data_IF_897703283594
#
_entry.id   IF_897703283594
#
_cell.length_a   1.000
_cell.length_b   1.000
_cell.length_c   1.000
_cell.angle_alpha   90.00
_cell.angle_beta   90.00
_cell.angle_gamma   90.00
#
_symmetry.space_group_name_H-M   'P 1'
#
loop_
_entity.id
_entity.type
_entity.pdbx_description
1 polymer ?
#
# COMPACT_ATOMS: atom_id res chain seq x y z
N UNK A 1 10.74 -9.61 12.69
CA UNK A 1 10.82 -8.08 13.20
C UNK A 1 10.75 -7.30 11.55
N UNK A 2 10.42 -6.60 11.49
CA UNK A 2 10.09 -5.44 9.95
C UNK A 2 10.78 -3.91 10.27
N UNK A 3 10.65 -3.19 11.09
CA UNK A 3 10.80 -2.37 11.77
C UNK A 3 10.69 -2.04 12.90
N UNK A 4 12.33 -0.58 13.53
CA UNK A 4 11.97 -0.81 15.07
C UNK A 4 11.56 0.33 15.44
N UNK A 5 11.09 0.78 17.00
CA UNK A 5 10.75 1.64 17.55
C UNK A 5 11.65 2.19 18.83
N UNK A 6 12.01 3.39 18.66
CA UNK A 6 13.16 3.71 18.98
C UNK A 6 12.71 4.93 20.42
N UNK A 7 12.68 4.18 21.64
CA UNK A 7 12.53 5.16 22.96
C UNK A 7 13.73 5.54 23.24
N UNK A 8 14.39 6.45 23.24
CA UNK A 8 15.37 6.77 23.51
C UNK A 8 15.23 8.85 24.24
N UNK A 9 16.97 8.82 24.81
CA UNK A 9 17.33 10.16 24.93
C UNK A 9 16.43 11.29 23.34
N UNK A 10 15.97 12.56 23.23
CA UNK A 10 16.11 12.73 22.11
C UNK A 10 17.16 13.39 21.76
N UNK A 11 18.36 13.38 22.35
CA UNK A 11 19.94 13.71 21.88
C UNK A 11 20.80 12.66 21.14
N UNK A 12 19.94 11.73 20.98
CA UNK A 12 20.30 10.13 20.71
C UNK A 12 20.64 10.45 19.14
N UNK A 13 22.16 9.81 18.86
CA UNK A 13 22.69 10.47 17.59
C UNK A 13 22.02 8.47 16.78
N UNK A 14 21.15 8.32 17.31
CA UNK A 14 21.26 6.56 16.94
C UNK A 14 20.15 6.77 15.65
N UNK A 15 19.68 7.50 14.92
CA UNK A 15 18.92 7.52 13.71
C UNK A 15 19.84 8.44 12.49
N UNK A 16 21.33 8.37 13.00
CA UNK A 16 22.55 8.99 12.16
C UNK A 16 23.25 7.62 11.69
N UNK A 17 23.22 6.40 12.89
CA UNK A 17 23.96 5.50 12.36
C UNK A 17 23.38 4.53 11.69
N UNK A 18 24.42 3.88 10.46
CA UNK A 18 24.19 3.12 9.71
C UNK A 18 24.15 1.56 10.16
N UNK A 19 23.98 1.45 11.37
CA UNK A 19 24.05 -0.21 12.04
C UNK A 19 23.14 -0.74 11.94
N UNK A 20 21.62 -0.06 11.45
CA UNK A 20 20.20 -0.67 11.47
C UNK A 20 20.00 -0.81 10.09
N UNK A 21 19.75 -2.17 9.88
CA UNK A 21 19.62 -2.64 8.19
C UNK A 21 17.92 -2.82 8.25
N UNK A 22 17.04 -2.47 9.29
CA UNK A 22 15.23 -2.24 9.13
C UNK A 22 14.88 -1.08 9.40
N UNK A 23 13.76 -0.02 9.45
CA UNK A 23 13.69 1.18 9.56
C UNK A 23 13.44 1.49 11.21
N UNK A 24 13.97 2.65 11.41
CA UNK A 24 13.84 3.16 13.18
C UNK A 24 13.05 3.96 12.84
N UNK A 25 11.95 3.94 14.00
CA UNK A 25 11.02 5.06 14.03
C UNK A 25 10.97 5.84 15.12
N UNK A 26 10.76 6.90 15.18
CA UNK A 26 10.41 7.35 16.66
C UNK A 26 8.47 7.14 16.78
N UNK A 27 8.59 7.59 18.59
CA UNK A 27 7.43 7.18 19.39
C UNK A 27 6.01 8.25 18.60
N UNK A 28 6.56 9.30 18.03
CA UNK A 28 5.58 10.28 17.04
C UNK A 28 5.63 10.36 15.93
N UNK A 29 6.60 9.23 14.92
CA UNK A 29 5.97 8.45 13.95
C UNK A 29 5.43 7.37 13.53
N UNK A 30 5.20 6.65 14.77
CA UNK A 30 4.62 5.80 15.33
C UNK A 30 3.03 5.93 15.38
N UNK A 31 3.06 7.27 16.20
CA UNK A 31 1.67 7.77 16.63
C UNK A 31 0.83 8.53 15.29
N UNK A 32 1.59 8.92 14.54
CA UNK A 32 1.25 9.62 13.44
C UNK A 32 0.67 8.38 12.06
N UNK A 33 1.24 7.55 12.47
CA UNK A 33 0.77 6.28 11.31
C UNK A 33 -0.39 6.04 11.64
N UNK A 34 -0.54 5.30 12.79
CA UNK A 34 -1.70 4.90 13.99
C UNK A 34 -2.82 5.56 14.31
N UNK A 35 -2.47 6.48 14.95
CA UNK A 35 -3.62 7.15 15.45
C UNK A 35 -4.41 8.26 14.62
N UNK A 36 -5.14 8.22 14.27
CA UNK A 36 -6.48 8.75 13.23
C UNK A 36 -6.72 9.88 13.91
N UNK A 37 -6.67 10.62 14.97
CA UNK A 37 -7.12 11.48 15.44
C UNK A 37 -5.83 13.00 15.41
N UNK A 38 -4.76 12.18 15.21
CA UNK A 38 -3.01 12.93 14.87
C UNK A 38 -3.05 13.27 13.44
N UNK A 39 -3.45 14.60 12.96
CA UNK A 39 -3.07 15.16 12.06
C UNK A 39 -1.18 15.51 11.66
N UNK A 40 -1.29 15.63 10.66
CA UNK A 40 0.34 15.61 10.36
C UNK A 40 0.86 17.27 10.19
N UNK A 41 2.07 17.03 11.13
CA UNK A 41 2.00 18.44 11.11
C UNK A 41 3.79 18.88 10.74
N UNK A 42 4.32 19.81 10.48
CA UNK A 42 5.80 20.44 10.50
C UNK A 42 5.98 20.46 11.70
N UNK A 43 5.89 20.46 13.24
CA UNK A 43 6.74 20.28 14.07
C UNK A 43 6.23 18.68 14.36
N UNK A 44 7.54 18.39 14.20
CA UNK A 44 8.20 17.04 14.83
C UNK A 44 9.08 16.98 15.97
N UNK A 45 8.01 15.91 17.24
CA UNK A 45 8.10 16.05 18.64
C UNK A 45 9.48 14.57 18.66
N UNK A 46 10.42 14.89 18.86
CA UNK A 46 11.37 13.80 19.33
C UNK A 46 11.28 13.22 21.38
N UNK A 47 11.09 14.42 21.58
CA UNK A 47 10.59 14.04 23.18
C UNK A 47 8.94 13.40 23.19
N UNK A 48 9.22 11.77 23.41
CA UNK A 48 7.83 11.37 23.37
C UNK A 48 6.99 11.74 24.31
N UNK A 49 7.46 12.07 25.95
CA UNK A 49 6.98 12.29 26.89
C UNK A 49 5.68 13.64 26.41
N UNK A 50 5.38 13.77 25.66
CA UNK A 50 5.31 15.63 25.14
C UNK A 50 3.83 14.98 24.62
N UNK A 51 3.78 13.81 24.22
CA UNK A 51 2.47 12.79 23.24
C UNK A 51 2.13 11.94 24.37
N UNK A 52 2.23 11.78 25.58
CA UNK A 52 2.25 10.58 26.37
C UNK A 52 0.47 11.83 27.10
N UNK A 53 -0.48 11.11 27.83
CA UNK A 53 -0.92 11.74 28.54
C UNK A 53 -0.21 12.50 29.49
N UNK A 54 -1.12 14.52 29.64
CA UNK A 54 -0.39 15.10 30.37
C UNK A 54 0.69 16.14 29.38
N UNK A 55 1.27 15.46 28.67
CA UNK A 55 2.03 16.53 27.60
C UNK A 55 1.53 17.27 26.66
N UNK A 56 2.39 18.42 26.32
CA UNK A 56 1.79 19.27 25.28
C UNK A 56 1.12 18.81 24.34
N UNK A 57 1.56 17.93 23.62
CA UNK A 57 1.34 17.32 22.39
C UNK A 57 0.24 15.98 22.30
N UNK A 58 -0.16 15.84 23.18
CA UNK A 58 -0.72 14.89 23.67
C UNK A 58 -2.53 14.73 22.69
N UNK A 59 -2.14 13.97 22.16
CA UNK A 59 -3.78 13.65 21.40
C UNK A 59 -4.23 12.09 22.09
N UNK A 60 -5.43 12.22 21.86
CA UNK A 60 -6.24 11.06 22.04
C UNK A 60 -6.10 9.88 20.97
N UNK A 61 -5.58 8.95 21.45
CA UNK A 61 -5.48 7.52 20.58
C UNK A 61 -7.07 7.38 20.01
N UNK A 62 -6.98 7.33 18.74
CA UNK A 62 -8.76 7.08 17.77
C UNK A 62 -7.78 6.09 16.58
N UNK A 63 -8.48 4.65 17.17
CA UNK A 63 -7.74 3.62 15.43
C UNK A 63 -8.62 3.86 14.56
N UNK A 64 -8.14 4.12 13.29
CA UNK A 64 -8.76 4.08 11.99
C UNK A 64 -9.73 2.96 11.89
N UNK A 65 -11.19 3.69 11.87
CA UNK A 65 -12.42 2.58 11.03
C UNK A 65 -12.56 2.48 9.21
N UNK A 66 -11.54 3.03 8.97
CA UNK A 66 -11.88 2.69 7.28
C UNK A 66 -11.28 1.15 6.90
N UNK A 67 -11.92 1.05 6.19
CA UNK A 67 -11.60 -0.29 5.34
C UNK A 67 -10.63 -0.02 5.12
N UNK A 68 -9.00 -1.35 4.90
CA UNK A 68 -7.83 -0.97 4.06
C UNK A 68 -7.98 -2.22 3.19
N UNK A 69 -6.77 -2.24 2.67
CA UNK A 69 -6.47 -3.16 1.41
C UNK A 69 -5.48 -3.69 1.33
N UNK A 70 -4.99 -5.07 2.16
CA UNK A 70 -3.42 -5.62 2.35
C UNK A 70 -3.21 -5.74 0.46
N UNK A 71 -2.41 -5.25 0.09
CA UNK A 71 -1.66 -5.41 -1.47
C UNK A 71 -0.90 -6.74 -1.35
N UNK A 72 -0.63 -7.31 -0.27
CA UNK A 72 -0.12 -9.07 -0.33
C UNK A 72 -0.62 -9.59 -0.31
N UNK A 73 -1.52 -9.81 0.74
CA UNK A 73 -2.60 -10.96 0.86
C UNK A 73 -3.77 -10.74 0.23
N UNK A 74 -4.09 -9.55 -0.61
CA UNK A 74 -5.34 -9.01 -1.03
C UNK A 74 -6.69 -9.15 -0.33
N UNK A 75 -6.42 -8.92 1.17
CA UNK A 75 -7.29 -9.32 2.03
C UNK A 75 -7.79 -7.46 2.71
N UNK A 76 -9.10 -7.53 3.28
CA UNK A 76 -9.62 -6.26 3.58
C UNK A 76 -9.81 -5.92 5.09
N UNK A 77 -8.82 -5.20 5.46
CA UNK A 77 -8.46 -5.00 7.18
C UNK A 77 -9.47 -3.63 7.54
N UNK A 78 -9.64 -4.13 8.66
CA UNK A 78 -10.90 -3.15 9.59
C UNK A 78 -12.33 -2.46 8.69
N UNK A 79 -12.84 -3.86 7.81
CA UNK A 79 -13.86 -4.24 7.48
C UNK A 79 -15.02 -4.70 8.54
N UNK A 80 -15.34 -3.52 9.09
CA UNK A 80 -16.66 -3.61 10.41
C UNK A 80 -17.80 -4.55 9.65
N UNK A 81 -17.80 -4.73 8.48
CA UNK A 81 -18.91 -5.34 7.93
C UNK A 81 -18.16 -7.09 7.32
N UNK A 82 -17.92 -7.98 8.28
CA UNK A 82 -18.03 -9.46 7.77
C UNK A 82 -19.06 -9.89 7.29
N UNK A 83 -20.41 -8.69 7.28
CA UNK A 83 -21.64 -9.50 6.60
C UNK A 83 -21.58 -8.97 5.35
N UNK A 84 -21.25 -9.54 4.32
CA UNK A 84 -22.08 -9.44 2.93
C UNK A 84 -20.60 -9.62 1.94
N UNK A 85 -20.06 -10.84 2.23
CA UNK A 85 -19.33 -12.13 1.11
C UNK A 85 -20.84 -13.03 -0.09
N UNK A 86 -21.36 -11.10 -0.35
CA UNK A 86 -22.33 -12.23 -1.46
C UNK A 86 -21.53 -12.54 -2.67
N UNK A 87 -21.11 -13.48 -2.88
CA UNK A 87 -21.36 -14.37 -4.00
C UNK A 87 -21.71 -13.78 -5.17
N UNK A 88 -22.41 -12.68 -5.60
CA UNK A 88 -22.76 -12.19 -6.57
C UNK A 88 -22.88 -10.39 -6.91
N UNK A 89 -22.34 -9.80 -7.31
CA UNK A 89 -21.98 -8.95 -8.04
C UNK A 89 -23.82 -7.94 -8.27
N UNK A 90 -24.14 -7.63 -7.19
CA UNK A 90 -25.12 -7.20 -7.32
C UNK A 90 -25.38 -5.66 -6.65
N UNK A 91 -24.65 -4.73 -6.21
CA UNK A 91 -24.36 -3.56 -5.27
C UNK A 91 -23.37 -3.19 -5.69
N UNK A 92 -23.73 -1.85 -6.25
CA UNK A 92 -22.76 -0.64 -6.10
C UNK A 92 -23.20 0.29 -4.93
N UNK A 93 -21.83 0.81 -4.36
CA UNK A 93 -21.90 1.30 -3.05
C UNK A 93 -21.53 2.44 -3.59
N UNK A 94 -22.50 3.52 -3.53
CA UNK A 94 -21.45 5.20 -3.79
C UNK A 94 -20.85 5.51 -2.32
N UNK A 95 -19.84 6.31 -2.74
CA UNK A 95 -18.59 7.14 -2.00
C UNK A 95 -18.17 8.00 -2.70
N UNK A 96 -18.42 9.33 -2.11
CA UNK A 96 -17.68 10.97 -2.56
C UNK A 96 -16.44 10.68 -3.62
N UNK A 97 -15.06 9.39 -3.17
CA UNK A 97 -14.34 9.79 -3.82
C UNK A 97 -13.58 8.63 -4.98
N UNK A 98 -14.82 7.97 -5.69
CA UNK A 98 -14.44 7.26 -6.91
C UNK A 98 -13.57 6.09 -6.56
N UNK A 99 -14.07 4.49 -5.97
CA UNK A 99 -13.21 3.49 -6.06
C UNK A 99 -14.58 2.56 -6.62
N UNK A 100 -14.45 1.31 -6.91
CA UNK A 100 -15.03 0.28 -7.56
C UNK A 100 -15.07 -0.92 -6.87
N UNK A 101 -16.27 -1.44 -6.57
CA UNK A 101 -16.36 -2.77 -6.46
C UNK A 101 -15.95 -3.98 -6.93
N UNK A 102 -14.75 -4.32 -5.48
CA UNK A 102 -14.24 -5.52 -6.29
C UNK A 102 -15.03 -6.75 -5.50
N UNK A 103 -16.22 -7.22 -6.28
CA UNK A 103 -16.61 -8.62 -5.27
C UNK A 103 -15.88 -9.57 -5.84
N UNK A 104 -15.83 -10.67 -5.67
CA UNK A 104 -15.22 -12.14 -5.65
C UNK A 104 -15.41 -12.49 -6.79
N UNK A 105 -16.47 -12.36 -7.44
CA UNK A 105 -17.14 -12.51 -8.91
C UNK A 105 -16.35 -11.99 -10.08
N UNK A 106 -15.83 -10.59 -9.51
CA UNK A 106 -14.99 -10.12 -10.96
C UNK A 106 -13.44 -10.64 -10.93
N UNK A 107 -13.18 -10.67 -9.66
CA UNK A 107 -11.92 -11.45 -9.49
C UNK A 107 -11.83 -13.05 -10.40
N UNK A 108 -12.77 -13.51 -9.97
CA UNK A 108 -13.14 -15.17 -10.69
C UNK A 108 -13.31 -14.54 -12.43
N UNK A 109 -14.23 -13.45 -12.70
CA UNK A 109 -13.63 -13.38 -14.27
C UNK A 109 -12.20 -12.78 -14.61
N UNK A 110 -11.56 -12.14 -14.12
CA UNK A 110 -9.95 -11.90 -14.22
C UNK A 110 -9.11 -13.08 -13.97
N UNK A 111 -9.87 -14.36 -12.98
CA UNK A 111 -8.75 -15.28 -13.15
C UNK A 111 -9.03 -16.05 -14.36
N UNK A 112 -10.41 -16.15 -14.47
CA UNK A 112 -11.10 -16.96 -15.81
C UNK A 112 -10.82 -16.85 -17.54
N UNK A 113 -9.94 -15.52 -17.58
CA UNK A 113 -9.43 -14.90 -18.69
C UNK A 113 -8.28 -15.37 -19.34
N UNK A 114 -8.63 -15.30 -20.83
CA UNK A 114 -7.66 -16.32 -21.12
C UNK A 114 -5.98 -15.70 -21.33
N UNK A 115 -5.68 -14.43 -20.98
CA UNK A 115 -4.74 -13.55 -21.08
C UNK A 115 -4.54 -12.91 -19.47
N UNK A 116 -4.02 -13.47 -18.30
CA UNK A 116 -3.55 -13.14 -17.04
C UNK A 116 -2.82 -12.62 -16.91
N UNK A 117 -1.90 -11.85 -18.27
CA UNK A 117 -0.66 -11.29 -18.20
C UNK A 117 0.59 -11.93 -18.87
N UNK A 118 1.66 -11.12 -18.46
CA UNK A 118 3.49 -12.18 -18.78
C UNK A 118 3.39 -13.20 -17.53
N UNK A 119 3.22 -14.34 -17.73
CA UNK A 119 3.75 -15.22 -16.91
C UNK A 119 5.03 -15.27 -16.41
N UNK A 120 5.68 -15.04 -15.39
CA UNK A 120 7.08 -15.17 -14.81
C UNK A 120 7.75 -16.82 -14.84
N UNK A 121 7.71 -17.36 -16.15
CA UNK A 121 8.68 -18.70 -15.55
C UNK A 121 10.01 -18.66 -15.61
N UNK A 122 9.78 -17.88 -14.31
CA UNK A 122 11.79 -18.00 -13.56
C UNK A 122 11.97 -19.38 -13.53
N UNK A 123 13.36 -19.24 -14.27
CA UNK A 123 14.19 -20.48 -14.41
C UNK A 123 13.81 -21.86 -15.04
N UNK A 124 12.41 -21.70 -15.70
CA UNK A 124 11.68 -22.71 -17.03
C UNK A 124 12.39 -22.34 -18.08
N UNK A 125 12.22 -20.77 -18.40
CA UNK A 125 12.78 -20.50 -19.70
C UNK A 125 14.24 -20.38 -19.54
N UNK A 126 15.03 -20.92 -21.02
CA UNK A 126 16.26 -20.67 -21.47
C UNK A 126 16.27 -19.26 -21.56
N UNK A 127 17.63 -18.96 -20.90
CA UNK A 127 18.10 -17.40 -21.34
C UNK A 127 18.17 -16.40 -22.50
N UNK A 128 17.17 -16.03 -22.94
CA UNK A 128 17.09 -15.41 -24.69
C UNK A 128 17.60 -14.05 -24.59
N UNK A 129 18.83 -13.70 -25.15
CA UNK A 129 19.14 -12.59 -25.81
C UNK A 129 18.00 -11.51 -26.37
N UNK A 130 18.19 -10.12 -25.73
CA UNK A 130 17.04 -9.39 -25.85
C UNK A 130 16.78 -9.20 -27.56
N UNK A 131 15.71 -9.39 -28.12
CA UNK A 131 15.50 -9.11 -29.57
C UNK A 131 14.94 -7.63 -29.69
N UNK A 132 15.33 -6.84 -30.66
CA UNK A 132 15.24 -5.11 -31.11
C UNK A 132 13.78 -5.94 -31.01
N UNK A 133 12.73 -4.77 -30.19
CA UNK A 133 11.10 -4.92 -30.54
C UNK A 133 10.78 -3.94 -31.74
N UNK A 134 9.34 -3.56 -31.63
CA UNK A 134 8.95 -3.21 -32.92
C UNK A 134 8.99 -1.13 -32.52
N UNK A 135 9.55 -1.17 -33.57
CA UNK A 135 9.66 0.82 -34.01
C UNK A 135 8.14 1.45 -34.43
N UNK A 136 8.17 2.51 -34.17
CA UNK A 136 7.81 3.50 -34.82
C UNK A 136 5.98 3.65 -33.78
N UNK A 137 5.45 4.77 -34.28
CA UNK A 137 4.00 5.78 -33.52
C UNK A 137 3.18 4.32 -32.84
N UNK A 138 2.61 4.21 -31.68
CA UNK A 138 1.90 3.26 -31.46
C UNK A 138 0.27 3.10 -32.17
N UNK A 139 0.16 4.55 -32.82
CA UNK A 139 -0.69 4.40 -34.15
C UNK A 139 -0.20 3.20 -35.41
N UNK A 140 0.98 3.08 -35.22
CA UNK A 140 1.08 2.19 -36.92
C UNK A 140 2.82 2.26 -36.83
N UNK A 141 3.18 1.09 -35.99
CA UNK A 141 4.42 0.65 -36.11
C UNK A 141 5.16 0.79 -37.43
N UNK A 142 6.59 1.20 -37.49
CA UNK A 142 6.86 0.76 -38.93
C UNK A 142 6.80 -0.41 -39.54
N UNK A 143 7.25 -1.44 -38.98
CA UNK A 143 6.70 -3.24 -39.67
C UNK A 143 5.29 -3.06 -39.69
N UNK A 144 4.32 -2.72 -39.91
CA UNK A 144 3.19 -2.81 -39.74
C UNK A 144 2.31 -2.61 -41.50
N UNK A 145 1.39 -3.01 -41.79
CA UNK A 145 1.21 -2.50 -43.39
C UNK A 145 0.63 -1.12 -43.37
N UNK A 146 0.79 -0.42 -44.28
CA UNK A 146 0.04 0.91 -44.39
C UNK A 146 -1.64 0.75 -44.32
N UNK A 147 -2.28 1.77 -43.54
CA UNK A 147 -3.39 1.23 -42.58
C UNK A 147 -4.33 2.09 -44.35
N UNK A 148 -5.05 1.13 -45.09
CA UNK A 148 -6.18 1.75 -46.28
C UNK A 148 -7.20 2.67 -45.57
#
# INVERSE_FOLDING_TARGET
>A
VDAFVVIACPESDIFDSNDYFKPLLTPFEVELAFNSAREFSINYCLDFRQILPGGENYVEFVSSEKPDISLISNEIINSEQQTLLTDKMNALSCKEDGTVAIGKSGANFLVNRSWQGLEQRIGEDDVKVAEKGRCGLPVGYDSEPPLH
#
